data_IF_863602528090
#
_entry.id   IF_863602528090
#
_cell.length_a   1.000
_cell.length_b   1.000
_cell.length_c   1.000
_cell.angle_alpha   90.00
_cell.angle_beta   90.00
_cell.angle_gamma   90.00
#
_symmetry.space_group_name_H-M   'P 1'
#
loop_
_entity.id
_entity.type
_entity.pdbx_description
1 polymer ?
#
# COMPACT_ATOMS: atom_id res chain seq x y z
N UNK A 1 17.43 1.26 -5.54
CA UNK A 1 17.28 1.16 -4.10
C UNK A 1 16.03 1.04 -3.54
N UNK A 2 15.70 -0.37 -2.84
CA UNK A 2 14.06 -0.22 -2.12
C UNK A 2 14.53 -0.43 -1.08
N UNK A 3 13.83 0.35 0.47
CA UNK A 3 13.94 0.38 1.27
C UNK A 3 13.24 -1.39 2.19
N UNK A 4 14.08 -1.87 2.40
CA UNK A 4 13.48 -3.48 3.30
C UNK A 4 13.26 -3.20 4.90
N UNK A 5 13.66 -2.24 5.08
CA UNK A 5 13.00 -1.98 6.63
C UNK A 5 12.08 -1.06 7.75
N UNK A 6 11.46 -0.56 6.46
CA UNK A 6 10.17 -0.11 6.47
C UNK A 6 8.96 -0.55 5.97
N UNK A 7 8.21 -0.59 7.04
CA UNK A 7 6.98 -1.17 6.67
C UNK A 7 5.81 -0.38 6.59
N UNK A 8 4.99 -0.19 5.53
CA UNK A 8 3.60 0.35 5.51
C UNK A 8 2.87 -0.29 4.84
N UNK A 9 1.60 0.28 4.05
CA UNK A 9 0.77 -0.15 3.43
C UNK A 9 0.34 -0.10 2.22
N UNK A 10 1.00 -0.14 0.83
CA UNK A 10 0.88 -0.52 -0.21
C UNK A 10 -0.82 -0.03 -0.92
N UNK A 11 -1.35 1.00 -1.74
CA UNK A 11 -2.23 1.35 -1.78
C UNK A 11 -2.74 1.89 -3.04
N UNK A 12 -3.65 1.16 -3.69
CA UNK A 12 -3.71 1.36 -4.79
C UNK A 12 -4.35 2.63 -5.43
N UNK A 13 -4.00 3.72 -6.27
CA UNK A 13 -5.18 4.95 -5.89
C UNK A 13 -6.67 4.66 -6.93
N UNK A 14 -6.81 3.45 -7.76
CA UNK A 14 -8.09 3.49 -8.06
C UNK A 14 -8.60 3.00 -7.35
N UNK A 15 -8.30 1.97 -5.95
CA UNK A 15 -9.08 1.42 -5.12
C UNK A 15 -9.42 2.47 -3.55
N UNK A 16 -8.56 3.50 -3.62
CA UNK A 16 -8.51 4.42 -3.16
C UNK A 16 -9.77 5.45 -2.89
N UNK A 17 -9.72 5.49 -4.55
CA UNK A 17 -10.34 6.84 -5.33
C UNK A 17 -12.15 6.20 -5.01
N UNK A 18 -12.45 4.82 -5.12
CA UNK A 18 -13.44 4.32 -4.92
C UNK A 18 -14.18 4.05 -3.71
N UNK A 19 -13.43 3.96 -2.56
CA UNK A 19 -13.20 4.09 -1.47
C UNK A 19 -13.75 5.38 -1.19
N UNK A 20 -13.29 6.72 -1.65
CA UNK A 20 -13.46 7.76 -0.99
C UNK A 20 -14.70 8.12 -1.45
N UNK A 21 -15.36 7.70 -3.13
CA UNK A 21 -16.42 8.21 -3.47
C UNK A 21 -17.89 7.57 -2.16
N UNK A 22 -17.87 5.94 -2.04
CA UNK A 22 -18.43 5.67 -1.65
C UNK A 22 -18.67 6.13 0.06
N UNK A 23 -17.33 6.65 1.06
CA UNK A 23 -17.41 7.04 1.83
C UNK A 23 -18.20 8.46 2.10
N UNK A 24 -18.11 9.33 0.75
CA UNK A 24 -18.40 10.49 0.91
C UNK A 24 -20.35 10.34 0.50
N UNK A 25 -20.40 9.82 -0.14
CA UNK A 25 -22.09 9.78 -0.29
C UNK A 25 -22.85 8.73 0.96
N UNK A 26 -22.18 8.20 2.10
CA UNK A 26 -22.83 7.56 3.27
C UNK A 26 -22.50 9.38 4.41
N UNK A 27 -22.01 10.49 4.17
CA UNK A 27 -22.84 11.55 4.57
C UNK A 27 -22.15 11.42 6.14
N UNK A 28 -21.25 10.68 6.20
CA UNK A 28 -20.73 10.61 7.73
C UNK A 28 -19.33 11.05 8.50
N UNK A 29 -19.27 12.42 9.03
CA UNK A 29 -18.30 12.96 8.78
C UNK A 29 -17.39 12.27 9.89
N UNK A 30 -16.38 11.97 9.57
CA UNK A 30 -14.84 11.63 10.15
C UNK A 30 -13.70 11.72 9.56
N UNK A 31 -12.85 11.03 10.72
CA UNK A 31 -11.29 10.99 9.76
C UNK A 31 -11.46 9.27 9.01
N UNK A 32 -11.56 8.72 8.10
CA UNK A 32 -10.95 7.57 7.64
C UNK A 32 -9.82 6.98 7.15
N UNK A 33 -9.19 5.91 7.38
CA UNK A 33 -8.25 5.68 7.04
C UNK A 33 -8.63 4.38 6.05
N UNK A 34 -7.98 4.22 4.70
CA UNK A 34 -8.48 4.01 3.29
C UNK A 34 -6.79 3.54 2.92
N UNK A 35 -6.70 1.90 3.01
CA UNK A 35 -5.62 1.52 2.68
C UNK A 35 -5.99 0.39 1.77
N UNK A 36 -5.28 -0.46 1.09
CA UNK A 36 -5.59 -2.02 0.45
C UNK A 36 -5.29 -2.72 1.72
N UNK A 37 -5.86 -3.97 1.97
CA UNK A 37 -5.59 -5.01 2.74
C UNK A 37 -4.27 -5.50 2.70
N UNK A 38 -4.09 -6.43 3.78
CA UNK A 38 -2.77 -7.23 3.80
C UNK A 38 -2.16 -6.92 5.02
N UNK A 39 -0.99 -7.77 5.41
CA UNK A 39 -0.34 -7.06 7.02
C UNK A 39 0.97 -5.99 6.51
N UNK A 40 0.94 -5.46 5.59
CA UNK A 40 1.72 -4.27 4.91
C UNK A 40 2.88 -5.01 4.13
N UNK A 41 3.60 -4.19 3.72
CA UNK A 41 4.67 -4.30 2.88
C UNK A 41 5.89 -3.36 3.18
N UNK A 42 7.29 -4.02 2.86
CA UNK A 42 8.41 -2.88 2.58
C UNK A 42 8.08 -2.52 1.45
N UNK A 43 9.11 -1.63 1.18
CA UNK A 43 9.29 -0.82 -0.53
C UNK A 43 9.82 -1.93 -1.50
N UNK A 44 10.71 -2.85 -0.65
CA UNK A 44 11.25 -3.96 -1.03
C UNK A 44 10.53 -5.16 -1.58
N UNK A 45 9.52 -5.50 -0.37
CA UNK A 45 8.26 -6.38 -0.97
C UNK A 45 7.32 -6.14 -1.49
N UNK A 46 7.01 -4.94 -1.98
CA UNK A 46 6.25 -4.07 -3.06
C UNK A 46 7.12 -4.19 -4.15
N UNK A 47 8.29 -3.77 -4.40
CA UNK A 47 9.38 -3.67 -5.40
C UNK A 47 9.26 -4.90 -6.16
N UNK A 48 9.49 -6.16 -5.26
CA UNK A 48 9.31 -7.63 -5.80
C UNK A 48 8.15 -8.26 -6.34
N UNK A 49 7.25 -8.12 -5.61
CA UNK A 49 5.70 -8.03 -6.16
C UNK A 49 5.84 -7.60 -7.49
N UNK A 50 6.03 -6.39 -7.74
CA UNK A 50 5.81 -5.80 -9.14
C UNK A 50 6.30 -6.22 -10.01
N UNK A 51 7.86 -6.57 -9.72
CA UNK A 51 8.76 -7.21 -10.89
C UNK A 51 8.33 -8.93 -11.15
N UNK A 52 7.80 -9.42 -10.01
CA UNK A 52 7.47 -10.98 -10.34
C UNK A 52 6.07 -10.72 -11.35
N UNK A 53 5.11 -9.93 -10.96
CA UNK A 53 3.78 -9.71 -11.44
C UNK A 53 4.00 -9.39 -13.03
N UNK A 54 5.18 -8.38 -13.43
CA UNK A 54 5.48 -7.99 -14.53
C UNK A 54 6.33 -8.93 -15.21
N UNK A 55 6.53 -10.10 -15.24
CA UNK A 55 7.26 -11.18 -15.07
C UNK A 55 9.02 -10.69 -15.33
N UNK A 56 9.27 -9.43 -14.39
CA UNK A 56 10.75 -9.14 -14.73
C UNK A 56 11.84 -9.88 -13.81
N UNK A 57 13.05 -9.84 -14.23
CA UNK A 57 14.39 -10.10 -13.48
C UNK A 57 14.17 -9.85 -12.01
N UNK A 58 14.20 -10.71 -10.82
CA UNK A 58 14.47 -9.90 -9.45
C UNK A 58 15.30 -9.18 -9.37
N UNK A 59 16.52 -9.98 -9.91
CA UNK A 59 17.79 -9.43 -9.52
C UNK A 59 17.98 -8.20 -10.18
N UNK A 60 17.26 -7.00 -10.70
CA UNK A 60 17.03 -6.05 -10.78
C UNK A 60 17.01 -5.04 -9.59
N UNK A 61 16.22 -5.30 -8.68
CA UNK A 61 16.08 -5.06 -7.51
C UNK A 61 17.23 -4.94 -6.40
N UNK A 62 17.26 -3.59 -6.27
CA UNK A 62 18.70 -3.47 -5.09
C UNK A 62 17.95 -2.87 -3.74
N UNK A 63 18.30 -3.62 -2.62
CA UNK A 63 17.79 -3.35 -1.63
C UNK A 63 18.84 -2.38 -0.54
N UNK A 64 17.84 -1.65 0.53
CA UNK A 64 18.58 -0.69 1.22
C UNK A 64 17.93 -0.82 2.50
N UNK A 65 18.99 -0.07 3.40
CA UNK A 65 17.88 0.42 4.27
C UNK A 65 17.55 2.09 5.32
N UNK A 66 16.62 2.07 6.32
CA UNK A 66 16.28 3.10 6.47
C UNK A 66 17.65 3.86 6.77
N UNK A 67 18.31 3.19 7.56
CA UNK A 67 19.67 4.18 8.40
C UNK A 67 20.74 4.30 7.52
N UNK A 68 20.80 3.82 6.21
CA UNK A 68 21.42 3.83 4.84
C UNK A 68 21.09 5.16 4.15
N UNK A 69 20.16 5.76 4.39
CA UNK A 69 19.62 6.76 3.81
C UNK A 69 19.55 8.08 4.61
N UNK A 70 20.12 8.76 4.87
CA UNK A 70 20.44 9.96 5.32
C UNK A 70 19.26 11.53 5.17
N UNK A 71 18.01 11.43 5.60
CA UNK A 71 17.07 12.18 5.61
C UNK A 71 17.07 13.36 6.41
N UNK A 72 16.36 14.22 5.76
CA UNK A 72 16.76 15.31 6.82
C UNK A 72 15.57 15.03 8.05
N UNK A 73 14.37 14.06 8.35
CA UNK A 73 12.79 14.36 8.71
C UNK A 73 13.03 12.28 9.61
N UNK A 74 13.00 12.28 10.59
CA UNK A 74 13.15 10.81 10.78
C UNK A 74 11.46 10.20 10.41
N UNK A 75 11.56 8.81 10.05
CA UNK A 75 10.65 7.97 9.44
C UNK A 75 10.36 7.13 10.17
N UNK A 76 9.12 6.88 10.10
CA UNK A 76 8.64 5.25 11.49
C UNK A 76 8.90 4.20 10.50
N UNK A 77 8.91 3.73 11.14
CA UNK A 77 9.72 1.90 10.56
C UNK A 77 8.36 1.16 10.50
N UNK A 78 7.38 1.58 11.05
CA UNK A 78 6.11 0.75 10.58
C UNK A 78 4.72 1.89 10.65
N UNK A 79 4.49 2.64 9.38
CA UNK A 79 3.37 2.98 8.88
C UNK A 79 2.32 2.48 8.54
N UNK A 80 1.66 1.09 8.72
CA UNK A 80 0.77 0.25 8.73
C UNK A 80 -0.62 1.20 9.50
N UNK A 81 -1.71 1.10 8.32
CA UNK A 81 -3.11 1.35 8.77
C UNK A 81 -3.88 0.72 8.74
N UNK A 82 -5.34 0.58 9.47
CA UNK A 82 -6.04 -0.35 9.69
C UNK A 82 -7.32 0.79 9.41
N UNK A 83 -8.24 -0.20 8.43
CA UNK A 83 -10.00 0.95 8.26
C UNK A 83 -11.02 0.59 8.97
N UNK A 84 -10.27 0.85 10.07
CA UNK A 84 -10.95 1.18 11.62
C UNK A 84 -12.66 0.90 11.20
N UNK A 85 -12.82 2.61 10.90
CA UNK A 85 -14.29 3.28 10.95
C UNK A 85 -15.03 2.22 9.65
N UNK A 86 -14.26 2.19 8.57
CA UNK A 86 -14.92 1.14 7.29
C UNK A 86 -15.25 0.27 7.86
N UNK A 87 -14.90 -0.60 8.32
CA UNK A 87 -14.66 -2.19 9.15
C UNK A 87 -16.29 -1.84 10.13
N UNK A 88 -16.60 -0.97 10.82
CA UNK A 88 -17.64 -0.51 11.93
C UNK A 88 -18.82 -0.39 11.06
N UNK A 89 -18.57 0.43 9.44
CA UNK A 89 -19.43 0.21 8.68
C UNK A 89 -19.96 -0.41 7.69
N UNK A 90 -19.18 -1.72 8.08
CA UNK A 90 -19.64 -2.97 7.57
C UNK A 90 -19.27 -3.32 6.41
N UNK A 91 -18.45 -2.17 5.63
CA UNK A 91 -17.66 -1.80 4.34
C UNK A 91 -16.95 -3.26 4.24
N UNK A 92 -16.94 -3.46 2.85
CA UNK A 92 -15.83 -4.84 2.37
C UNK A 92 -14.38 -4.09 2.47
N UNK A 93 -13.83 -4.76 2.71
CA UNK A 93 -12.22 -4.48 2.61
C UNK A 93 -12.03 -4.14 1.20
N UNK A 94 -10.86 -3.28 0.69
CA UNK A 94 -10.67 -3.10 -0.47
C UNK A 94 -9.33 -4.58 -0.27
N UNK A 95 -8.82 -4.42 -2.61
CA UNK A 95 -8.44 -6.11 -2.25
C UNK A 95 -7.33 -5.78 -1.67
N UNK A 96 -6.39 -7.24 -1.45
CA UNK A 96 -5.28 -7.29 -1.23
C UNK A 96 -4.21 -6.53 -1.94
N UNK A 97 -3.14 -5.38 -1.67
CA UNK A 97 -2.53 -4.98 -1.97
C UNK A 97 -1.70 -5.40 -3.32
N UNK A 98 -1.29 -7.06 -3.30
CA UNK A 98 -0.85 -7.47 -4.34
C UNK A 98 -1.60 -7.86 -5.87
N UNK A 99 -3.05 -8.22 -4.91
CA UNK A 99 -4.08 -8.28 -6.03
C UNK A 99 -4.59 -7.04 -6.90
N UNK A 100 -3.82 -5.62 -6.52
CA UNK A 100 -3.79 -4.55 -7.06
C UNK A 100 -2.96 -3.60 -7.63
N UNK A 101 -1.59 -4.31 -7.56
CA UNK A 101 -0.46 -4.09 -8.43
C UNK A 101 -0.52 -4.93 -9.25
N UNK A 102 -0.83 -6.14 -9.04
CA UNK A 102 -1.54 -7.12 -10.04
C UNK A 102 -2.32 -6.47 -11.36
N UNK A 103 -3.63 -5.85 -10.96
CA UNK A 103 -4.53 -5.17 -11.61
C UNK A 103 -3.96 -3.94 -12.44
N UNK A 104 -2.89 -3.07 -11.67
CA UNK A 104 -2.00 -2.37 -12.06
C UNK A 104 -1.79 -2.50 -13.36
N UNK A 105 -0.64 -3.33 -13.13
CA UNK A 105 0.31 -4.36 -14.26
C UNK A 105 -0.73 -4.38 -15.94
N UNK A 106 -1.50 -4.88 -15.27
CA UNK A 106 -2.56 -5.24 -16.64
C UNK A 106 -3.10 -4.14 -17.15
N UNK A 107 -2.99 -2.98 -17.21
CA UNK A 107 -3.52 -2.08 -17.51
C UNK A 107 -3.16 -1.47 -18.58
N UNK A 108 -1.40 -2.00 -19.19
CA UNK A 108 -0.52 -2.00 -20.34
C UNK A 108 -0.89 -2.82 -21.28
#
# INVERSE_FOLDING_TARGET
MAIADMIGTPTYAADLAARIYELARLDRPAIYHVVNAGDGASFADFAACALEKAGLDGDLLQLTTLDSLKRPAPRPRNSRLRCLLSEELGLEPLPFWQDSVAQFIALD
#
